data_IF_630406965167
#
_entry.id   IF_630406965167
#
_cell.length_a   1.000
_cell.length_b   1.000
_cell.length_c   1.000
_cell.angle_alpha   90.00
_cell.angle_beta   90.00
_cell.angle_gamma   90.00
#
_symmetry.space_group_name_H-M   'P 1'
#
loop_
_entity.id
_entity.type
_entity.pdbx_description
1 polymer ?
#
# COMPACT_ATOMS: atom_id res chain seq x y z
N UNK A 1 -12.63 -15.72 -2.95
CA UNK A 1 -11.89 -14.98 -4.46
C UNK A 1 -10.41 -15.44 -3.86
N UNK A 2 -9.69 -15.49 -5.30
CA UNK A 2 -8.43 -15.61 -5.27
C UNK A 2 -7.72 -14.23 -5.92
N UNK A 3 -7.20 -13.70 -4.72
CA UNK A 3 -6.77 -12.10 -5.34
C UNK A 3 -5.44 -12.63 -5.62
N UNK A 4 -4.87 -12.94 -7.00
CA UNK A 4 -4.23 -12.74 -7.32
C UNK A 4 -2.87 -12.04 -7.12
N UNK A 5 -3.08 -10.54 -6.79
CA UNK A 5 -1.93 -9.87 -5.84
C UNK A 5 -1.88 -9.67 -5.04
N UNK A 6 -2.38 -10.41 -4.09
CA UNK A 6 -2.21 -10.94 -2.44
C UNK A 6 -1.17 -11.66 -2.77
N UNK A 7 -1.52 -12.42 -3.28
CA UNK A 7 -0.33 -14.11 -3.47
C UNK A 7 1.08 -13.79 -4.19
N UNK A 8 0.79 -12.43 -5.45
CA UNK A 8 2.16 -12.03 -5.89
C UNK A 8 2.81 -11.53 -4.48
N UNK A 9 2.55 -10.77 -3.70
CA UNK A 9 2.59 -9.76 -2.97
C UNK A 9 3.96 -10.19 -1.86
N UNK A 10 2.81 -11.84 -1.38
CA UNK A 10 3.66 -13.15 -0.26
C UNK A 10 4.41 -13.65 -1.56
N UNK A 11 4.39 -13.31 -2.14
CA UNK A 11 5.53 -14.84 -2.81
C UNK A 11 6.81 -14.14 -3.43
N UNK A 12 7.07 -12.52 -3.51
CA UNK A 12 7.75 -11.59 -3.88
C UNK A 12 9.75 -12.62 -3.49
N UNK A 13 9.93 -12.43 -4.04
CA UNK A 13 11.96 -13.29 -3.35
C UNK A 13 12.64 -11.91 -2.76
N UNK A 14 12.50 -10.82 -3.56
CA UNK A 14 13.11 -9.91 -3.16
C UNK A 14 13.07 -8.40 -3.40
N UNK A 15 13.41 -7.57 -2.82
CA UNK A 15 13.04 -6.16 -2.83
C UNK A 15 12.22 -5.44 -4.60
N UNK A 16 13.46 -5.70 -5.46
CA UNK A 16 12.94 -5.51 -7.03
C UNK A 16 11.62 -5.96 -7.63
N UNK A 17 11.40 -7.17 -6.99
CA UNK A 17 10.45 -8.46 -7.87
C UNK A 17 9.03 -7.78 -6.36
N UNK A 18 9.02 -7.04 -5.49
CA UNK A 18 8.48 -6.85 -4.46
C UNK A 18 7.67 -5.57 -5.33
N UNK A 19 9.10 -4.36 -6.01
CA UNK A 19 8.70 -3.07 -6.07
C UNK A 19 7.83 -3.22 -7.47
N UNK A 20 8.46 -3.95 -8.55
CA UNK A 20 7.59 -4.28 -9.66
C UNK A 20 6.03 -4.64 -9.32
N UNK A 21 5.75 -5.29 -8.56
CA UNK A 21 3.98 -5.66 -8.08
C UNK A 21 3.81 -4.74 -7.66
N UNK A 22 4.38 -3.85 -6.53
CA UNK A 22 3.74 -2.22 -6.29
C UNK A 22 3.17 -1.40 -7.21
N UNK A 23 4.59 -1.31 -8.15
CA UNK A 23 4.30 -0.12 -9.41
C UNK A 23 2.72 -0.60 -10.62
N UNK A 24 2.62 -2.15 -10.58
CA UNK A 24 1.41 -3.03 -11.39
C UNK A 24 0.22 -2.38 -10.79
N UNK A 25 0.07 -2.82 -9.31
CA UNK A 25 -0.35 -2.58 -8.54
C UNK A 25 -1.70 -1.28 -8.45
N UNK A 26 -0.50 0.00 -8.28
CA UNK A 26 -1.01 1.50 -8.04
C UNK A 26 -0.97 1.65 -9.68
N UNK A 27 -0.79 1.11 -10.58
CA UNK A 27 -1.42 1.26 -11.93
C UNK A 27 -2.90 0.88 -12.15
N UNK A 28 -2.73 0.18 -11.93
CA UNK A 28 -4.64 -0.90 -11.68
C UNK A 28 -4.89 -0.27 -10.90
N UNK A 29 -5.12 0.18 -9.62
CA UNK A 29 -5.51 1.27 -8.47
C UNK A 29 -6.00 2.28 -9.16
N UNK A 30 -5.04 3.29 -9.67
CA UNK A 30 -5.48 4.39 -10.14
C UNK A 30 -6.19 4.39 -11.76
N UNK A 31 -5.72 3.08 -12.81
CA UNK A 31 -6.79 2.90 -13.74
C UNK A 31 -8.41 2.33 -12.91
N UNK A 32 -8.68 2.57 -12.14
CA UNK A 32 -9.96 1.55 -11.57
C UNK A 32 -10.27 0.24 -12.20
N UNK A 33 -9.15 -0.63 -12.27
CA UNK A 33 -9.61 -1.82 -12.87
C UNK A 33 -9.51 -2.95 -11.66
N UNK A 34 -9.49 -2.27 -10.20
CA UNK A 34 -10.17 -3.63 -8.75
C UNK A 34 -11.45 -2.91 -9.22
N UNK A 35 -12.47 -4.10 -8.41
CA UNK A 35 -13.23 -3.45 -7.42
C UNK A 35 -12.80 -2.80 -6.32
N UNK A 36 -13.47 -2.58 -4.98
CA UNK A 36 -13.58 -2.04 -3.58
C UNK A 36 -12.63 -2.75 -2.94
N UNK A 37 -13.83 -4.53 -2.89
CA UNK A 37 -13.32 -5.45 -2.31
C UNK A 37 -12.25 -5.72 -2.52
N UNK A 38 -11.31 -6.03 -3.56
CA UNK A 38 -10.07 -6.51 -4.10
C UNK A 38 -9.04 -5.17 -3.52
N UNK A 39 -9.00 -4.28 -3.76
CA UNK A 39 -8.64 -2.88 -3.38
C UNK A 39 -8.28 -2.78 -1.49
N UNK A 40 -9.23 -3.21 -0.75
CA UNK A 40 -9.49 -3.64 0.83
C UNK A 40 -8.62 -4.61 1.05
N UNK A 41 -8.52 -5.76 0.20
CA UNK A 41 -7.76 -7.00 0.37
C UNK A 41 -6.44 -6.57 0.44
N UNK A 42 -5.77 -6.34 -0.49
CA UNK A 42 -4.08 -5.40 -1.13
C UNK A 42 -4.52 -4.84 -0.39
N UNK A 43 -4.60 -3.89 0.33
CA UNK A 43 -4.00 -2.52 1.40
C UNK A 43 -3.86 -3.29 2.54
N UNK A 44 -4.96 -4.53 2.85
CA UNK A 44 -4.98 -4.75 4.06
C UNK A 44 -3.58 -5.74 3.93
N UNK A 45 -2.94 -6.59 2.90
CA UNK A 45 -1.96 -7.57 2.96
C UNK A 45 -0.75 -6.30 3.44
N UNK A 46 -0.72 -5.41 2.54
CA UNK A 46 0.07 -4.29 2.52
C UNK A 46 0.38 -3.46 3.92
N UNK A 47 -0.33 -3.26 4.39
CA UNK A 47 -0.82 -2.78 6.12
C UNK A 47 0.04 -4.34 6.91
N UNK A 48 -0.24 -5.59 6.37
CA UNK A 48 0.44 -6.52 7.00
C UNK A 48 2.42 -6.36 7.18
N UNK A 49 2.66 -5.67 6.32
CA UNK A 49 4.17 -5.54 6.04
C UNK A 49 4.91 -4.75 7.39
N UNK A 50 6.02 -4.86 7.63
CA UNK A 50 6.92 -4.17 8.38
C UNK A 50 7.97 -3.19 7.85
N UNK A 51 6.61 -1.84 7.29
CA UNK A 51 7.05 -1.18 6.27
C UNK A 51 8.87 -0.29 6.43
N UNK A 52 9.13 -0.75 7.86
CA UNK A 52 10.30 0.16 7.88
C UNK A 52 11.67 -0.59 7.72
N UNK A 53 11.33 -1.72 7.51
CA UNK A 53 12.40 -2.33 6.93
C UNK A 53 13.04 -2.92 5.78
N UNK A 54 12.13 -2.26 4.79
CA UNK A 54 12.17 -2.24 3.21
C UNK A 54 13.26 -0.82 2.46
N UNK A 55 13.77 -1.05 1.41
CA UNK A 55 14.44 -0.01 1.10
C UNK A 55 13.71 1.64 1.29
N UNK A 56 14.06 2.85 1.09
CA UNK A 56 13.34 3.93 0.46
C UNK A 56 12.25 3.95 -0.95
N UNK A 57 12.89 3.05 -1.82
CA UNK A 57 11.63 3.44 -2.70
C UNK A 57 10.50 2.32 -2.95
N UNK A 58 11.14 1.55 -2.11
CA UNK A 58 9.52 0.07 -1.65
C UNK A 58 8.97 0.92 -0.73
N UNK A 59 9.08 1.15 0.64
CA UNK A 59 8.68 2.13 1.41
C UNK A 59 7.97 3.33 0.55
N UNK A 60 8.10 4.47 -0.47
CA UNK A 60 7.61 5.31 -0.60
C UNK A 60 6.36 4.50 -1.79
N UNK A 61 7.06 3.50 -2.97
CA UNK A 61 5.57 2.83 -3.27
C UNK A 61 4.19 2.12 -2.93
N UNK A 62 4.69 1.79 -1.57
CA UNK A 62 4.12 0.79 -0.76
C UNK A 62 2.60 2.00 -0.36
N UNK A 63 3.42 3.13 0.59
CA UNK A 63 2.45 4.17 0.75
C UNK A 63 2.21 5.32 0.02
N UNK A 64 2.75 5.48 -1.50
CA UNK A 64 2.09 5.90 -2.60
C UNK A 64 0.63 5.17 -2.73
N UNK A 65 0.47 4.06 -3.07
CA UNK A 65 0.04 2.71 -3.39
C UNK A 65 -1.40 2.60 -2.07
N UNK A 66 -1.03 2.90 -1.06
CA UNK A 66 -2.15 3.15 -0.04
C UNK A 66 -3.12 4.52 -0.09
N UNK A 67 -1.80 5.63 -0.97
CA UNK A 67 -2.92 6.51 -0.70
C UNK A 67 -4.26 6.98 -2.09
N UNK A 68 -2.91 6.58 -2.68
CA UNK A 68 -4.07 6.71 -4.37
C UNK A 68 -5.43 5.03 -4.16
N UNK A 69 -5.12 4.22 -3.53
CA UNK A 69 -6.27 3.29 -2.76
C UNK A 69 -7.45 4.14 -2.35
N UNK A 70 -6.96 4.92 -1.37
CA UNK A 70 -7.73 5.74 -0.32
C UNK A 70 -8.72 6.95 -1.40
N UNK A 71 -7.56 7.42 -1.59
CA UNK A 71 -8.04 8.53 -2.91
C UNK A 71 -9.15 8.21 -3.92
N UNK A 72 -9.17 7.13 -4.32
CA UNK A 72 -10.18 6.48 -5.98
C UNK A 72 -11.19 5.55 -5.31
N UNK A 73 -11.00 4.77 -4.15
CA UNK A 73 -12.18 3.78 -3.52
C UNK A 73 -11.98 4.31 -2.39
N UNK A 74 -11.85 5.37 -1.71
CA UNK A 74 -12.63 5.71 -0.56
C UNK A 74 -12.80 4.54 0.52
N UNK A 75 -11.43 4.07 0.86
CA UNK A 75 -11.71 3.13 2.14
C UNK A 75 -11.25 2.81 3.18
N UNK A 76 -10.69 4.56 3.86
CA UNK A 76 -10.62 4.97 4.66
C UNK A 76 -11.49 4.44 6.45
N UNK A 77 -12.88 4.43 5.60
CA UNK A 77 -13.44 3.51 6.71
C UNK A 77 -13.65 2.44 6.51
N UNK A 78 -13.16 1.28 5.75
CA UNK A 78 -13.25 -0.32 5.54
C UNK A 78 -11.81 -1.04 6.16
N UNK A 79 -11.08 -0.24 6.48
CA UNK A 79 -9.37 -0.23 6.34
C UNK A 79 -8.88 -0.37 7.72
N UNK A 80 -8.02 -0.76 8.26
CA UNK A 80 -7.44 -0.39 9.81
C UNK A 80 -5.98 0.12 9.13
N UNK A 81 -6.00 1.76 8.98
CA UNK A 81 -4.52 2.07 9.08
C UNK A 81 -3.60 2.23 10.06
N UNK A 82 -4.32 2.35 11.18
CA UNK A 82 -3.73 2.62 12.60
C UNK A 82 -1.97 2.28 13.02
N UNK A 83 -1.59 1.45 12.18
CA UNK A 83 -0.10 0.58 12.02
C UNK A 83 0.45 2.09 10.87
N UNK A 84 0.05 2.60 10.05
CA UNK A 84 0.86 3.99 9.60
C UNK A 84 0.78 4.93 10.64
N UNK A 85 -0.12 5.33 11.55
CA UNK A 85 0.04 6.29 12.79
C UNK A 85 1.45 5.91 13.68
N UNK A 86 1.70 4.14 13.43
CA UNK A 86 2.95 4.06 14.37
C UNK A 86 3.76 4.29 14.19
N UNK A 87 3.73 4.20 13.01
CA UNK A 87 4.90 4.55 12.10
C UNK A 87 5.54 5.80 11.51
N UNK A 88 4.69 6.74 11.11
CA UNK A 88 4.69 8.02 11.07
C UNK A 88 5.81 9.16 11.23
N UNK A 89 6.57 8.71 12.25
CA UNK A 89 7.43 9.54 12.78
C UNK A 89 8.76 8.89 12.80
N UNK A 90 8.85 7.48 12.33
CA UNK A 90 10.04 6.77 11.73
C UNK A 90 10.21 6.62 10.17
N UNK A 91 9.31 7.26 9.63
CA UNK A 91 10.13 7.60 8.05
C UNK A 91 10.33 8.98 7.73
N UNK A 92 10.75 9.06 6.83
CA UNK A 92 11.54 10.21 5.79
C UNK A 92 10.61 10.96 6.15
N UNK A 93 10.99 12.64 5.99
CA UNK A 93 9.80 13.95 6.72
C UNK A 93 8.78 14.18 5.21
N UNK A 94 9.32 13.68 3.61
CA UNK A 94 8.81 13.25 2.50
C UNK A 94 7.62 12.08 2.42
N UNK A 95 7.93 11.71 2.87
CA UNK A 95 6.92 9.95 3.50
C UNK A 95 6.01 10.32 3.97
N UNK A 96 6.25 11.40 4.81
CA UNK A 96 4.89 11.40 5.84
C UNK A 96 3.64 12.41 5.14
N UNK A 97 3.68 12.91 4.25
CA UNK A 97 2.53 13.47 3.37
C UNK A 97 1.67 12.44 2.89
N UNK A 98 2.32 11.10 2.67
CA UNK A 98 1.53 9.99 1.91
C UNK A 98 0.76 9.54 3.21
N UNK A 99 1.75 9.48 4.53
CA UNK A 99 0.62 8.90 5.73
C UNK A 99 -0.45 10.25 6.18
N UNK A 100 -0.23 11.22 5.87
CA UNK A 100 -1.22 11.89 6.37
C UNK A 100 -2.38 12.37 5.72
N UNK A 101 -2.24 12.45 4.47
CA UNK A 101 -3.47 12.47 3.19
C UNK A 101 -3.98 11.36 3.99
N UNK A 102 -3.82 9.78 3.95
CA UNK A 102 -4.65 8.80 4.20
C UNK A 102 -5.30 8.64 5.54
N UNK A 103 -4.77 9.43 6.80
CA UNK A 103 -5.26 9.30 8.09
C UNK A 103 -5.73 10.98 8.53
N UNK A 104 -5.41 11.68 7.93
CA UNK A 104 -6.17 12.88 8.38
C UNK A 104 -7.09 13.62 7.46
#
# INVERSE_FOLDING_TARGET
>A
MNNKEVDNIRAAKDEAEYLSILEIIGDKITYKSYNTEEVQLIITELLKEDILSFSYAVREQILYVICEANGFYEIKNSVDFNRLSEIVNFVEDDLKEYINEVIY
#
